data_IF_932853032567
#
_entry.id   IF_932853032567
#
_cell.length_a   1.000
_cell.length_b   1.000
_cell.length_c   1.000
_cell.angle_alpha   90.00
_cell.angle_beta   90.00
_cell.angle_gamma   90.00
#
_symmetry.space_group_name_H-M   'P 1'
#
loop_
_entity.id
_entity.type
_entity.pdbx_description
1 polymer ?
#
# COMPACT_ATOMS: atom_id res chain seq x y z
N UNK A 1 -9.90 -56.52 13.97
CA UNK A 1 -9.55 -55.01 14.68
C UNK A 1 -9.01 -53.92 13.63
N UNK A 2 -9.89 -53.68 12.88
CA UNK A 2 -9.91 -52.56 12.05
C UNK A 2 -9.19 -51.70 12.90
N UNK A 3 -8.31 -50.96 12.71
CA UNK A 3 -7.44 -50.12 13.45
C UNK A 3 -7.92 -48.77 13.76
N UNK A 4 -8.06 -48.12 14.43
CA UNK A 4 -9.11 -46.87 14.70
C UNK A 4 -8.06 -46.31 14.46
N UNK A 5 -7.17 -46.16 13.42
CA UNK A 5 -5.75 -44.95 13.40
C UNK A 5 -6.40 -43.78 12.59
N UNK A 6 -7.62 -44.20 11.51
CA UNK A 6 -7.38 -42.73 10.59
C UNK A 6 -8.90 -41.82 11.37
N UNK A 7 -9.62 -43.05 12.26
CA UNK A 7 -10.48 -41.69 12.82
C UNK A 7 -9.58 -40.62 14.17
N UNK A 8 -8.53 -41.11 14.60
CA UNK A 8 -7.52 -40.09 14.99
C UNK A 8 -6.85 -39.02 14.44
N UNK A 9 -6.86 -38.97 13.32
CA UNK A 9 -5.93 -37.93 12.47
C UNK A 9 -6.83 -36.77 12.62
N UNK A 10 -6.36 -35.99 12.46
CA UNK A 10 -7.00 -34.49 12.19
C UNK A 10 -6.94 -34.24 10.53
N UNK A 11 -8.22 -33.93 9.98
CA UNK A 11 -8.65 -33.78 8.52
C UNK A 11 -7.59 -32.69 7.89
N UNK A 12 -6.52 -32.01 8.30
CA UNK A 12 -5.76 -31.39 7.68
C UNK A 12 -4.18 -32.32 7.92
N UNK A 13 -4.07 -33.54 8.65
CA UNK A 13 -2.76 -34.22 8.77
C UNK A 13 -2.20 -34.51 7.15
N UNK A 14 -2.71 -34.90 6.55
CA UNK A 14 -2.68 -35.53 5.26
C UNK A 14 -2.43 -34.49 4.51
N UNK A 15 -3.15 -33.44 3.99
CA UNK A 15 -3.05 -32.55 3.36
C UNK A 15 -1.71 -31.65 3.59
N UNK A 16 -1.51 -31.32 4.84
CA UNK A 16 -0.04 -30.66 5.30
C UNK A 16 1.04 -31.52 5.03
N UNK A 17 0.97 -32.26 5.54
CA UNK A 17 2.09 -33.80 5.08
C UNK A 17 2.38 -33.90 3.73
N UNK A 18 1.59 -34.22 2.71
CA UNK A 18 1.40 -33.92 1.54
C UNK A 18 2.01 -32.77 0.97
N UNK A 19 1.50 -31.39 1.36
CA UNK A 19 2.07 -30.05 0.99
C UNK A 19 3.75 -30.16 0.76
N UNK A 20 4.58 -30.49 2.32
CA UNK A 20 5.62 -30.62 2.17
C UNK A 20 6.50 -31.28 1.53
N UNK A 21 6.08 -32.64 0.58
CA UNK A 21 6.42 -33.48 -0.19
C UNK A 21 6.17 -33.52 -1.40
N UNK A 22 5.38 -32.04 -2.06
CA UNK A 22 4.93 -31.43 -3.00
C UNK A 22 6.11 -30.97 -4.47
N UNK A 23 7.17 -30.81 -3.65
CA UNK A 23 8.04 -30.04 -4.43
C UNK A 23 9.22 -30.84 -4.36
N UNK A 24 9.82 -32.05 -5.07
CA UNK A 24 10.87 -32.65 -4.99
C UNK A 24 11.64 -32.19 -6.39
N UNK A 25 13.01 -32.10 -6.01
CA UNK A 25 14.16 -31.91 -6.60
C UNK A 25 13.97 -32.44 -8.00
N UNK A 26 14.52 -32.03 -9.30
CA UNK A 26 14.88 -32.67 -10.31
C UNK A 26 15.45 -33.84 -10.46
N UNK A 27 15.38 -35.22 -10.56
CA UNK A 27 16.76 -36.24 -10.75
C UNK A 27 17.29 -36.14 -11.97
N UNK A 28 18.56 -35.47 -12.08
CA UNK A 28 19.79 -34.83 -12.53
C UNK A 28 20.77 -35.66 -13.03
N UNK A 29 21.43 -36.29 -13.79
CA UNK A 29 22.36 -36.85 -13.97
C UNK A 29 23.43 -36.64 -14.83
N UNK A 30 24.37 -35.54 -15.24
CA UNK A 30 25.29 -35.17 -16.07
C UNK A 30 25.80 -36.51 -16.80
N UNK A 31 25.55 -36.43 -18.04
CA UNK A 31 25.63 -35.16 -19.19
C UNK A 31 24.07 -34.95 -19.09
N UNK A 32 23.34 -33.65 -19.03
CA UNK A 32 21.97 -32.91 -19.16
C UNK A 32 21.99 -32.04 -19.92
N UNK A 33 20.79 -31.41 -20.29
CA UNK A 33 20.51 -30.17 -21.12
C UNK A 33 19.39 -29.90 -20.30
N UNK A 34 19.21 -28.57 -20.15
CA UNK A 34 17.75 -28.08 -19.39
C UNK A 34 17.11 -26.76 -20.29
N UNK A 35 15.93 -26.28 -20.51
CA UNK A 35 15.24 -25.61 -20.70
C UNK A 35 14.27 -24.60 -19.43
N UNK A 36 14.54 -23.42 -19.28
CA UNK A 36 13.78 -22.88 -18.07
C UNK A 36 13.29 -22.09 -18.41
N UNK A 37 11.51 -21.65 -18.59
CA UNK A 37 10.75 -20.70 -18.84
C UNK A 37 10.36 -20.24 -17.33
N UNK A 38 10.34 -19.03 -17.54
CA UNK A 38 9.25 -18.20 -16.26
C UNK A 38 8.16 -17.68 -16.90
N UNK A 39 6.52 -17.67 -16.99
CA UNK A 39 5.72 -17.01 -17.69
C UNK A 39 4.90 -16.70 -16.69
N UNK A 40 5.54 -14.98 -16.67
CA UNK A 40 5.00 -13.94 -16.15
C UNK A 40 4.05 -13.27 -17.07
N UNK A 41 2.20 -13.74 -16.96
CA UNK A 41 1.52 -12.81 -17.35
C UNK A 41 0.68 -11.76 -16.14
N UNK A 42 0.84 -10.61 -16.73
CA UNK A 42 0.72 -9.36 -15.73
C UNK A 42 -1.22 -9.57 -16.39
N UNK A 43 -1.77 -9.68 -15.62
CA UNK A 43 -3.44 -9.63 -15.96
C UNK A 43 -3.65 -7.56 -16.06
N UNK A 44 -3.73 -7.22 -17.23
CA UNK A 44 -3.99 -5.84 -17.87
C UNK A 44 -5.31 -5.39 -16.79
N UNK A 45 -6.16 -6.17 -16.64
CA UNK A 45 -7.15 -5.84 -15.65
C UNK A 45 -6.75 -6.11 -13.98
N UNK A 46 -5.54 -5.87 -13.39
CA UNK A 46 -4.93 -6.37 -12.52
C UNK A 46 -5.62 -7.26 -11.85
N UNK A 47 -6.23 -8.36 -11.98
CA UNK A 47 -6.54 -9.18 -11.40
C UNK A 47 -5.98 -10.28 -11.61
N UNK A 48 -5.04 -10.85 -10.29
CA UNK A 48 -4.59 -11.96 -9.80
C UNK A 48 -5.04 -13.37 -10.15
N UNK A 49 -6.49 -13.09 -10.10
CA UNK A 49 -7.35 -14.25 -9.92
C UNK A 49 -7.65 -15.27 -11.09
N UNK A 50 -7.41 -14.40 -12.41
CA UNK A 50 -6.64 -15.20 -13.96
C UNK A 50 -5.87 -16.16 -13.95
N UNK A 51 -4.94 -16.03 -13.06
CA UNK A 51 -3.12 -16.39 -13.63
C UNK A 51 -3.15 -17.81 -13.28
N UNK A 52 -3.47 -18.39 -12.37
CA UNK A 52 -3.51 -20.25 -11.92
C UNK A 52 -4.67 -20.53 -13.52
N UNK A 53 -5.71 -20.02 -13.08
CA UNK A 53 -7.17 -20.33 -15.03
C UNK A 53 -5.51 -20.25 -15.95
N UNK A 54 -5.10 -19.58 -16.21
CA UNK A 54 -4.25 -19.47 -17.41
C UNK A 54 -2.70 -20.68 -17.75
N UNK A 55 -2.60 -20.11 -16.59
CA UNK A 55 -1.34 -21.21 -16.80
C UNK A 55 -1.71 -22.72 -16.36
N UNK A 56 -2.87 -23.13 -15.69
CA UNK A 56 -3.23 -24.19 -16.51
C UNK A 56 -3.66 -24.76 -17.57
N UNK A 57 -4.44 -23.44 -18.23
CA UNK A 57 -4.93 -23.58 -19.75
C UNK A 57 -3.61 -23.84 -20.35
N UNK A 58 -2.00 -23.14 -20.37
CA UNK A 58 -1.28 -23.24 -21.09
C UNK A 58 -0.52 -24.43 -20.92
N UNK A 59 -0.63 -24.73 -19.47
CA UNK A 59 0.21 -26.58 -19.22
C UNK A 59 -0.53 -27.56 -20.02
N UNK A 60 -2.09 -27.48 -19.88
CA UNK A 60 -3.05 -28.56 -20.79
C UNK A 60 -2.95 -28.33 -21.97
N UNK A 61 -2.72 -27.49 -22.67
CA UNK A 61 -2.78 -27.19 -24.08
C UNK A 61 -0.83 -28.09 -24.99
N UNK A 62 -0.20 -27.89 -23.28
CA UNK A 62 1.59 -28.81 -23.65
C UNK A 62 1.01 -30.26 -23.86
N UNK A 63 0.33 -30.37 -22.58
CA UNK A 63 0.08 -32.16 -22.25
C UNK A 63 -0.43 -32.36 -23.30
N UNK A 64 -2.25 -31.81 -23.84
CA UNK A 64 -2.89 -32.53 -24.87
C UNK A 64 -2.17 -32.64 -25.93
N UNK A 65 -1.24 -31.86 -26.24
CA UNK A 65 -0.35 -31.91 -27.97
C UNK A 65 0.76 -33.11 -27.66
N UNK A 66 1.18 -33.63 -26.50
CA UNK A 66 2.12 -34.91 -26.44
C UNK A 66 1.01 -35.98 -25.92
N UNK A 67 -0.67 -35.97 -25.81
CA UNK A 67 -1.37 -36.76 -24.99
C UNK A 67 -1.16 -37.50 -24.35
N UNK A 68 -0.90 -36.42 -22.86
CA UNK A 68 -0.43 -36.57 -21.79
C UNK A 68 -1.70 -35.80 -20.61
N UNK A 69 -2.49 -36.22 -19.92
CA UNK A 69 -3.63 -35.89 -19.06
C UNK A 69 -2.42 -34.71 -18.24
N UNK A 70 -3.81 -33.18 -17.96
CA UNK A 70 -3.33 -32.35 -17.71
C UNK A 70 -3.42 -32.48 -16.12
N UNK A 71 -2.65 -31.81 -15.22
CA UNK A 71 -2.96 -31.65 -13.46
C UNK A 71 -4.15 -31.43 -13.19
N UNK A 72 -4.77 -31.56 -12.20
CA UNK A 72 -5.98 -31.15 -11.78
C UNK A 72 -5.87 -29.62 -11.53
N UNK A 73 -6.96 -28.81 -11.68
CA UNK A 73 -6.90 -27.04 -11.62
C UNK A 73 -6.36 -26.48 -10.22
N UNK A 74 -6.28 -27.12 -9.18
CA UNK A 74 -5.72 -27.62 -7.64
C UNK A 74 -4.45 -27.29 -7.45
N UNK A 75 -3.93 -27.73 -8.19
CA UNK A 75 -2.23 -28.36 -8.30
C UNK A 75 -1.51 -27.45 -8.91
N UNK A 76 -0.37 -27.00 -7.63
CA UNK A 76 0.63 -26.14 -8.20
C UNK A 76 1.85 -27.06 -8.61
N UNK A 77 2.11 -28.07 -8.81
CA UNK A 77 2.82 -28.36 -9.03
C UNK A 77 2.97 -29.87 -10.17
N UNK A 78 3.24 -30.22 -11.33
CA UNK A 78 3.35 -30.93 -12.30
C UNK A 78 4.60 -31.41 -12.42
N UNK A 79 4.96 -32.61 -12.80
CA UNK A 79 6.03 -33.44 -13.04
C UNK A 79 5.61 -34.71 -14.10
N UNK A 80 6.11 -35.10 -15.55
CA UNK A 80 5.63 -35.92 -16.39
C UNK A 80 6.90 -36.08 -16.64
N UNK A 81 7.62 -37.44 -17.75
CA UNK A 81 8.38 -37.60 -18.35
C UNK A 81 7.85 -37.99 -19.99
N UNK A 82 7.67 -36.97 -20.77
CA UNK A 82 7.23 -37.19 -22.18
C UNK A 82 8.22 -38.35 -23.01
N UNK A 83 9.43 -38.56 -22.27
CA UNK A 83 10.15 -39.61 -22.80
C UNK A 83 11.31 -39.35 -23.57
N UNK A 84 11.51 -37.96 -24.31
CA UNK A 84 12.37 -37.07 -25.00
C UNK A 84 12.93 -35.82 -23.85
N UNK A 85 11.91 -36.04 -23.49
CA UNK A 85 12.30 -34.18 -22.27
C UNK A 85 10.95 -34.74 -21.50
N UNK A 86 11.95 -34.04 -19.86
CA UNK A 86 10.85 -34.45 -19.02
C UNK A 86 10.79 -32.79 -18.61
N UNK A 87 9.10 -32.77 -18.11
CA UNK A 87 9.04 -31.45 -17.28
C UNK A 87 8.56 -31.60 -15.92
N UNK A 88 9.10 -30.78 -15.32
CA UNK A 88 8.63 -30.18 -13.89
C UNK A 88 8.25 -28.67 -14.14
N UNK A 89 6.73 -28.49 -13.69
CA UNK A 89 5.95 -27.07 -14.30
C UNK A 89 5.64 -26.70 -12.48
N UNK A 90 6.30 -25.66 -12.14
CA UNK A 90 5.39 -24.74 -11.13
C UNK A 90 4.69 -23.41 -10.94
N UNK A 91 3.48 -23.44 -10.51
CA UNK A 91 2.72 -22.41 -10.48
C UNK A 91 2.35 -21.60 -9.25
N UNK A 92 3.74 -20.54 -9.15
CA UNK A 92 3.77 -19.63 -8.21
C UNK A 92 2.15 -18.04 -8.53
N UNK A 93 2.60 -17.53 -7.71
CA UNK A 93 1.43 -16.70 -7.37
C UNK A 93 1.18 -15.57 -8.45
N UNK A 94 2.57 -15.24 -8.88
CA UNK A 94 2.36 -14.04 -9.83
C UNK A 94 2.75 -14.65 -11.16
N UNK A 95 3.55 -15.66 -11.16
CA UNK A 95 4.23 -16.57 -12.61
C UNK A 95 4.26 -17.92 -12.26
N UNK A 96 4.32 -18.74 -13.67
CA UNK A 96 4.50 -20.46 -13.48
C UNK A 96 6.13 -20.44 -14.25
N UNK A 97 6.73 -21.85 -13.84
CA UNK A 97 7.89 -22.21 -14.23
C UNK A 97 7.70 -23.39 -15.37
N UNK A 98 7.80 -23.39 -16.57
CA UNK A 98 8.50 -24.70 -17.08
C UNK A 98 9.77 -24.83 -17.49
N UNK A 99 10.61 -26.27 -16.73
CA UNK A 99 11.92 -26.58 -16.73
C UNK A 99 11.25 -28.39 -17.26
N UNK A 100 12.11 -28.00 -18.59
CA UNK A 100 12.58 -29.02 -19.34
C UNK A 100 14.13 -29.63 -19.64
N UNK A 101 13.73 -31.05 -19.07
CA UNK A 101 15.31 -31.39 -19.05
C UNK A 101 15.34 -32.78 -20.03
N UNK A 102 16.38 -33.00 -20.99
CA UNK A 102 16.79 -33.96 -21.55
C UNK A 102 18.91 -34.47 -21.15
N UNK A 103 18.26 -35.47 -21.67
CA UNK A 103 19.55 -36.28 -21.48
C UNK A 103 20.83 -35.65 -22.39
N UNK A 104 21.76 -34.88 -22.51
CA UNK A 104 22.46 -34.70 -23.30
C UNK A 104 23.45 -35.15 -23.86
N UNK A 105 23.66 -35.49 -24.96
CA UNK A 105 24.31 -35.52 -26.15
C UNK A 105 26.42 -35.71 -25.78
N UNK A 106 27.27 -36.31 -25.49
CA UNK A 106 27.87 -35.69 -25.93
C UNK A 106 28.27 -34.72 -27.31
N UNK A 107 28.64 -33.71 -26.87
CA UNK A 107 28.83 -32.70 -28.09
C UNK A 107 30.40 -32.24 -27.60
N UNK A 108 30.79 -32.37 -29.53
CA UNK A 108 32.10 -31.40 -29.41
C UNK A 108 32.90 -30.23 -28.99
N UNK A 109 31.74 -29.20 -28.46
CA UNK A 109 32.20 -27.74 -28.00
C UNK A 109 30.68 -27.87 -27.05
N UNK A 110 30.68 -26.48 -26.02
CA UNK A 110 29.42 -26.10 -25.33
C UNK A 110 28.44 -25.50 -26.14
N UNK A 111 29.05 -24.41 -27.36
CA UNK A 111 28.39 -24.09 -28.31
C UNK A 111 27.47 -25.00 -29.00
N UNK A 112 27.88 -25.55 -29.60
CA UNK A 112 26.98 -27.15 -30.07
C UNK A 112 26.15 -27.63 -28.65
N UNK A 113 26.14 -27.78 -27.44
CA UNK A 113 25.66 -28.47 -26.61
C UNK A 113 24.45 -27.26 -26.64
N UNK A 114 24.93 -25.96 -26.32
CA UNK A 114 23.88 -25.14 -26.66
C UNK A 114 22.58 -24.95 -27.61
N UNK A 115 23.32 -25.29 -29.25
CA UNK A 115 22.24 -25.66 -29.98
C UNK A 115 21.24 -26.62 -29.66
N UNK A 116 21.51 -27.67 -29.13
CA UNK A 116 20.74 -28.94 -28.74
C UNK A 116 19.94 -29.01 -27.64
N UNK A 117 19.45 -27.98 -27.58
CA UNK A 117 18.56 -27.68 -26.13
C UNK A 117 16.78 -28.15 -26.20
N UNK A 118 16.43 -28.62 -24.98
CA UNK A 118 14.52 -29.30 -24.79
C UNK A 118 13.97 -28.35 -25.88
N UNK A 119 13.97 -27.19 -26.07
CA UNK A 119 13.14 -26.25 -26.58
C UNK A 119 13.31 -26.63 -27.98
N UNK A 120 13.43 -27.41 -28.57
CA UNK A 120 14.02 -28.23 -30.18
C UNK A 120 12.47 -28.71 -29.82
N UNK A 121 11.94 -29.67 -28.93
CA UNK A 121 10.99 -30.60 -28.73
C UNK A 121 9.38 -29.83 -28.40
N UNK A 122 9.76 -28.85 -28.52
CA UNK A 122 8.55 -27.78 -27.79
C UNK A 122 7.62 -27.79 -29.33
N UNK A 123 6.21 -27.81 -29.27
CA UNK A 123 5.37 -27.03 -30.24
C UNK A 123 5.23 -25.79 -30.53
N UNK A 124 5.44 -25.05 -31.54
CA UNK A 124 5.94 -23.91 -32.36
C UNK A 124 4.84 -23.08 -31.91
N UNK A 125 3.81 -23.68 -31.99
CA UNK A 125 2.24 -23.08 -31.40
C UNK A 125 2.57 -22.53 -30.09
N UNK A 126 2.85 -23.10 -29.25
CA UNK A 126 2.58 -23.25 -27.69
C UNK A 126 3.96 -21.98 -27.36
N UNK A 127 4.52 -22.16 -27.94
CA UNK A 127 6.13 -20.88 -27.49
C UNK A 127 5.94 -19.64 -27.91
N UNK A 128 4.87 -19.27 -29.22
CA UNK A 128 4.35 -18.25 -30.09
C UNK A 128 3.26 -18.15 -28.72
N UNK A 129 2.47 -18.50 -27.90
CA UNK A 129 1.36 -18.68 -27.43
C UNK A 129 1.87 -17.38 -25.83
N UNK A 130 3.42 -18.16 -25.90
CA UNK A 130 4.29 -16.87 -24.42
C UNK A 130 4.75 -16.03 -24.70
N UNK A 131 4.12 -15.37 -26.19
CA UNK A 131 4.60 -13.79 -26.57
C UNK A 131 4.47 -12.69 -25.31
N UNK A 132 5.21 -11.88 -25.64
CA UNK A 132 5.10 -10.80 -24.28
C UNK A 132 5.02 -11.61 -22.85
N UNK A 133 5.11 -12.22 -22.24
CA UNK A 133 4.57 -12.93 -21.52
C UNK A 133 5.95 -13.92 -20.37
N UNK A 134 7.20 -13.77 -21.18
CA UNK A 134 8.32 -14.14 -20.71
C UNK A 134 8.99 -13.54 -19.52
N UNK A 135 9.29 -14.02 -18.57
CA UNK A 135 10.01 -13.03 -17.74
C UNK A 135 11.56 -13.36 -17.49
N UNK A 136 12.06 -14.39 -17.11
CA UNK A 136 13.23 -15.30 -17.12
C UNK A 136 13.13 -16.62 -18.38
N UNK A 137 13.98 -16.53 -19.19
CA UNK A 137 14.29 -17.78 -20.48
C UNK A 137 15.86 -18.15 -20.06
N UNK A 138 16.36 -19.26 -19.19
CA UNK A 138 17.08 -19.51 -19.28
C UNK A 138 17.58 -21.59 -20.04
N UNK A 139 19.11 -21.44 -20.01
CA UNK A 139 19.39 -22.61 -20.93
C UNK A 139 20.61 -23.11 -20.22
N UNK A 140 20.57 -24.28 -19.71
CA UNK A 140 21.86 -25.08 -18.78
C UNK A 140 22.02 -26.20 -19.02
N UNK A 141 23.24 -26.21 -19.10
CA UNK A 141 24.18 -27.31 -19.37
C UNK A 141 24.66 -27.86 -17.96
N UNK A 142 24.54 -28.76 -17.69
CA UNK A 142 25.07 -29.99 -16.87
C UNK A 142 25.72 -30.84 -17.02
N UNK A 143 27.08 -30.57 -17.35
CA UNK A 143 28.37 -31.52 -17.55
C UNK A 143 29.44 -32.06 -16.52
N UNK A 144 29.78 -33.16 -16.71
CA UNK A 144 31.06 -33.75 -16.21
C UNK A 144 32.32 -33.21 -16.10
N UNK A 145 33.00 -33.45 -14.27
CA UNK A 145 34.43 -32.87 -14.62
C UNK A 145 34.81 -31.45 -14.38
N UNK A 146 36.10 -31.05 -13.78
CA UNK A 146 35.79 -29.62 -13.69
C UNK A 146 36.03 -28.61 -15.44
N UNK A 147 35.90 -27.18 -15.08
CA UNK A 147 36.35 -26.87 -16.15
C UNK A 147 37.29 -25.67 -16.34
N UNK A 148 37.89 -26.11 -17.19
CA UNK A 148 38.95 -24.41 -17.81
C UNK A 148 37.95 -23.57 -17.56
N UNK A 149 38.52 -22.43 -16.62
CA UNK A 149 37.64 -21.09 -17.21
C UNK A 149 38.16 -20.58 -18.74
N UNK A 150 39.39 -20.15 -18.95
CA UNK A 150 39.64 -19.71 -20.21
C UNK A 150 38.72 -20.55 -21.48
N UNK A 151 38.69 -22.01 -21.40
CA UNK A 151 37.36 -22.30 -22.47
C UNK A 151 36.23 -21.71 -22.33
N UNK A 152 35.95 -21.80 -21.04
CA UNK A 152 34.32 -21.28 -21.06
C UNK A 152 33.72 -20.04 -21.37
N UNK A 153 35.35 -18.97 -21.14
CA UNK A 153 35.05 -17.87 -21.38
C UNK A 153 34.46 -17.45 -23.15
N UNK A 154 35.19 -18.51 -24.02
CA UNK A 154 34.47 -18.47 -25.51
C UNK A 154 33.22 -19.06 -25.38
N UNK A 155 32.43 -19.81 -24.63
CA UNK A 155 30.99 -19.99 -24.46
C UNK A 155 30.26 -18.82 -24.59
N UNK A 156 30.32 -17.65 -23.66
CA UNK A 156 29.33 -16.49 -22.95
C UNK A 156 30.10 -15.35 -23.90
N UNK A 157 28.91 -14.72 -24.25
CA UNK A 157 28.97 -13.21 -25.08
C UNK A 157 29.05 -12.39 -24.10
N UNK A 158 28.83 -12.30 -23.01
CA UNK A 158 29.31 -11.44 -22.07
C UNK A 158 31.15 -11.22 -21.67
N UNK A 159 31.41 -10.19 -21.11
CA UNK A 159 32.77 -9.57 -21.30
C UNK A 159 33.55 -9.80 -19.60
N UNK A 160 32.44 -10.46 -18.94
CA UNK A 160 32.62 -10.65 -16.96
C UNK A 160 31.88 -12.18 -17.04
N UNK A 161 32.65 -13.53 -17.02
CA UNK A 161 32.38 -14.63 -16.45
C UNK A 161 31.75 -14.57 -14.92
N UNK A 162 31.34 -14.89 -14.54
CA UNK A 162 30.86 -15.45 -13.16
C UNK A 162 30.91 -16.77 -12.67
N UNK A 163 31.81 -17.07 -11.67
CA UNK A 163 32.06 -18.64 -11.45
C UNK A 163 32.37 -18.84 -9.78
N UNK A 164 31.56 -19.94 -9.59
CA UNK A 164 31.98 -20.52 -8.04
C UNK A 164 32.28 -22.01 -7.90
N UNK A 165 32.78 -22.26 -7.26
CA UNK A 165 32.57 -24.00 -6.41
C UNK A 165 31.37 -24.05 -5.85
N UNK A 166 30.32 -24.73 -5.56
CA UNK A 166 29.50 -24.86 -4.72
C UNK A 166 28.90 -26.22 -4.25
N UNK A 167 28.17 -26.18 -2.88
CA UNK A 167 27.91 -27.59 -2.43
C UNK A 167 28.30 -28.27 -2.17
N UNK A 168 30.14 -28.77 -2.68
CA UNK A 168 31.12 -29.33 -2.08
C UNK A 168 31.34 -30.58 -3.33
N UNK A 169 31.36 -30.31 -4.51
CA UNK A 169 31.13 -31.35 -5.81
C UNK A 169 30.62 -30.48 -7.11
N UNK A 170 30.26 -29.58 -6.75
CA UNK A 170 30.03 -28.03 -8.13
C UNK A 170 30.64 -27.23 -8.47
N UNK A 171 30.46 -27.09 -9.82
CA UNK A 171 30.70 -25.55 -9.84
C UNK A 171 29.63 -24.66 -10.90
N UNK A 172 29.19 -23.80 -10.84
CA UNK A 172 28.58 -22.93 -11.60
C UNK A 172 29.02 -21.72 -12.02
N UNK A 173 28.99 -21.69 -13.75
CA UNK A 173 29.73 -20.44 -14.23
C UNK A 173 28.44 -19.78 -15.40
N UNK A 174 28.52 -18.70 -15.35
CA UNK A 174 27.62 -17.87 -16.29
C UNK A 174 28.09 -16.62 -16.29
N UNK A 175 27.42 -15.76 -17.79
CA UNK A 175 27.69 -14.23 -17.47
C UNK A 175 26.47 -13.26 -17.07
N UNK A 176 25.21 -14.08 -16.67
CA UNK A 176 24.22 -13.56 -16.32
C UNK A 176 23.32 -12.50 -17.73
N UNK A 177 24.02 -12.80 -19.05
CA UNK A 177 23.66 -11.74 -20.40
C UNK A 177 22.34 -12.86 -20.79
N UNK A 178 21.51 -12.31 -21.53
CA UNK A 178 20.39 -12.90 -22.75
C UNK A 178 21.52 -12.77 -23.51
N UNK A 179 21.49 -14.06 -24.02
CA UNK A 179 22.08 -14.37 -25.72
C UNK A 179 21.44 -13.59 -26.60
N UNK A 180 21.85 -14.27 -28.38
CA UNK A 180 21.21 -13.79 -28.66
C UNK A 180 19.63 -14.32 -29.27
N UNK A 181 19.67 -15.99 -29.03
CA UNK A 181 18.69 -16.60 -28.87
C UNK A 181 17.58 -16.29 -27.78
N UNK A 182 17.73 -15.29 -27.06
CA UNK A 182 16.62 -14.50 -26.07
C UNK A 182 16.77 -15.35 -24.76
N UNK A 183 17.88 -16.42 -24.56
CA UNK A 183 18.13 -17.41 -23.32
C UNK A 183 19.67 -16.75 -22.38
N UNK A 184 19.41 -16.69 -20.92
CA UNK A 184 20.56 -16.45 -20.09
C UNK A 184 21.16 -18.13 -20.01
N UNK A 185 22.50 -18.11 -20.40
CA UNK A 185 23.41 -19.54 -20.41
C UNK A 185 23.97 -19.72 -18.88
N UNK A 186 23.89 -21.00 -18.61
CA UNK A 186 25.11 -21.57 -17.79
C UNK A 186 25.63 -22.74 -17.65
N UNK A 187 26.51 -23.10 -17.19
CA UNK A 187 27.24 -24.24 -16.93
C UNK A 187 27.67 -24.64 -15.79
N UNK A 188 27.05 -26.03 -15.77
CA UNK A 188 27.13 -26.75 -14.16
C UNK A 188 27.98 -27.84 -14.75
N UNK A 189 29.10 -28.02 -13.36
CA UNK A 189 29.96 -28.56 -13.70
C UNK A 189 29.65 -30.29 -12.04
N UNK A 190 29.43 -31.24 -12.86
CA UNK A 190 29.90 -32.20 -11.84
C UNK A 190 30.90 -32.74 -11.47
N UNK A 191 31.70 -31.85 -10.39
CA UNK A 191 33.09 -32.79 -10.53
C UNK A 191 32.95 -33.72 -9.74
N UNK A 192 32.22 -33.88 -8.59
CA UNK A 192 32.21 -34.62 -7.70
C UNK A 192 30.99 -34.67 -6.87
N UNK A 193 29.61 -34.14 -7.79
CA UNK A 193 28.43 -34.32 -6.84
C UNK A 193 28.07 -35.39 -6.51
N UNK A 194 27.54 -35.86 -5.40
CA UNK A 194 26.06 -36.94 -4.76
C UNK A 194 24.98 -36.35 -5.14
N UNK A 195 24.27 -38.26 -5.01
CA UNK A 195 22.79 -38.68 -5.63
C UNK A 195 21.94 -37.07 -5.15
N UNK A 196 22.07 -36.44 -6.07
CA UNK A 196 20.36 -35.53 -6.05
C UNK A 196 21.01 -33.71 -6.06
N UNK A 197 22.26 -33.76 -5.89
CA UNK A 197 22.78 -32.38 -5.65
C UNK A 197 22.99 -31.60 -7.41
N UNK A 198 22.94 -32.55 -8.51
CA UNK A 198 23.37 -31.82 -9.33
C UNK A 198 21.76 -31.11 -9.87
N UNK A 199 20.44 -31.51 -9.61
CA UNK A 199 19.38 -31.22 -9.61
C UNK A 199 18.64 -30.14 -8.71
N UNK A 200 18.99 -30.18 -7.30
CA UNK A 200 19.31 -28.90 -6.23
C UNK A 200 20.00 -27.67 -6.56
N UNK A 201 21.30 -28.39 -7.50
CA UNK A 201 22.08 -26.97 -8.13
C UNK A 201 21.30 -25.96 -9.16
N UNK A 202 20.97 -27.17 -9.80
CA UNK A 202 20.18 -26.50 -11.15
C UNK A 202 18.79 -25.55 -10.58
N UNK A 203 18.12 -26.28 -9.89
CA UNK A 203 17.37 -25.55 -9.49
C UNK A 203 17.52 -24.25 -8.92
N UNK A 204 18.34 -24.39 -7.80
CA UNK A 204 18.60 -22.81 -7.18
C UNK A 204 19.25 -22.01 -8.33
N UNK A 205 20.47 -22.15 -8.87
CA UNK A 205 20.12 -21.44 -10.16
C UNK A 205 19.48 -20.48 -10.70
N UNK A 206 18.60 -21.38 -11.60
CA UNK A 206 17.55 -20.97 -12.19
C UNK A 206 16.15 -20.23 -11.47
N UNK A 207 16.12 -20.72 -9.78
CA UNK A 207 15.80 -19.77 -8.75
C UNK A 207 16.22 -18.24 -8.81
N UNK A 208 17.71 -18.14 -8.63
CA UNK A 208 18.32 -17.16 -8.65
C UNK A 208 17.80 -16.38 -9.99
N UNK A 209 18.32 -16.81 -10.88
CA UNK A 209 17.74 -15.83 -12.21
C UNK A 209 16.19 -15.99 -12.64
N UNK A 210 15.69 -16.70 -12.21
CA UNK A 210 14.12 -15.76 -11.74
C UNK A 210 14.00 -14.78 -11.28
N UNK A 211 13.99 -14.99 -9.76
CA UNK A 211 13.63 -14.09 -8.77
C UNK A 211 14.73 -13.03 -9.07
N UNK A 212 15.54 -12.92 -9.50
CA UNK A 212 16.68 -11.69 -10.17
C UNK A 212 15.38 -10.87 -10.91
N UNK A 213 15.11 -11.24 -11.77
CA UNK A 213 13.85 -10.85 -12.66
C UNK A 213 12.78 -10.10 -11.57
N UNK A 214 12.34 -11.20 -10.99
CA UNK A 214 11.09 -10.90 -10.37
C UNK A 214 10.79 -9.39 -9.39
N UNK A 215 12.31 -9.21 -8.81
CA UNK A 215 12.72 -8.66 -7.70
C UNK A 215 12.77 -7.17 -8.36
N UNK A 216 13.53 -7.39 -9.63
CA UNK A 216 14.03 -6.07 -10.14
C UNK A 216 12.27 -4.99 -10.83
N UNK A 217 11.39 -5.76 -10.89
CA UNK A 217 9.94 -5.06 -11.14
C UNK A 217 9.89 -4.10 -10.58
N UNK A 218 10.44 -4.01 -9.20
CA UNK A 218 10.39 -2.87 -8.70
C UNK A 218 11.09 -1.42 -8.72
N UNK A 219 12.27 -1.49 -9.52
CA UNK A 219 13.10 -0.67 -9.64
C UNK A 219 12.14 0.54 -10.87
N UNK A 220 11.55 0.02 -11.92
CA UNK A 220 10.72 0.91 -12.35
C UNK A 220 9.44 1.83 -12.03
N UNK A 221 8.93 0.73 -11.15
CA UNK A 221 7.99 1.56 -10.05
C UNK A 221 8.43 2.41 -9.20
N UNK A 222 9.16 1.92 -8.73
CA UNK A 222 10.04 3.46 -7.88
C UNK A 222 10.51 4.41 -8.43
N UNK A 223 10.89 4.42 -9.36
CA UNK A 223 11.41 5.33 -10.22
C UNK A 223 10.20 6.02 -10.68
N UNK A 224 9.21 6.13 -10.83
CA UNK A 224 8.15 6.39 -11.42
C UNK A 224 7.48 7.30 -9.85
N UNK A 225 7.31 6.50 -9.27
CA UNK A 225 6.71 7.02 -7.60
C UNK A 225 7.66 8.13 -7.12
N UNK A 226 8.53 7.92 -7.19
CA UNK A 226 9.86 8.94 -6.44
C UNK A 226 9.76 9.95 -7.27
N UNK A 227 9.19 10.70 -8.65
CA UNK A 227 9.38 11.57 -9.47
C UNK A 227 7.67 12.31 -9.05
N UNK A 228 6.84 11.21 -8.58
CA UNK A 228 5.50 11.85 -7.69
C UNK A 228 5.21 12.38 -6.56
N UNK A 229 6.51 11.68 -5.70
CA UNK A 229 6.61 12.08 -4.24
C UNK A 229 7.57 12.92 -4.26
N UNK A 230 8.12 13.76 -5.10
CA UNK A 230 9.03 14.75 -5.58
C UNK A 230 7.58 16.33 -5.37
N UNK A 231 7.14 15.87 -6.43
CA UNK A 231 6.45 17.10 -6.88
C UNK A 231 5.19 16.85 -5.51
N UNK A 232 4.83 15.91 -5.17
CA UNK A 232 3.72 16.10 -3.98
C UNK A 232 4.25 16.44 -2.71
N UNK A 233 5.98 16.67 -2.46
CA UNK A 233 6.45 16.94 -1.33
C UNK A 233 6.91 18.52 -1.81
N UNK A 234 7.04 18.81 -2.56
CA UNK A 234 7.15 20.56 -2.89
C UNK A 234 5.33 21.21 -2.61
N UNK A 235 5.00 20.30 -3.13
CA UNK A 235 3.32 21.26 -2.90
C UNK A 235 2.86 20.93 -1.40
N UNK A 236 3.22 20.21 -0.73
CA UNK A 236 2.93 20.19 0.60
C UNK A 236 3.92 21.20 1.68
N UNK A 237 5.40 21.66 0.67
CA UNK A 237 5.76 22.36 1.57
C UNK A 237 5.01 23.98 1.13
N UNK A 238 4.87 24.23 0.03
CA UNK A 238 4.16 25.37 -0.61
C UNK A 238 2.81 25.79 0.29
N UNK A 239 2.11 24.20 0.55
CA UNK A 239 0.81 24.90 1.77
C UNK A 239 1.17 24.87 2.85
N UNK A 240 2.33 23.89 3.24
CA UNK A 240 2.77 24.40 5.01
C UNK A 240 3.04 26.13 5.21
N UNK A 241 3.87 26.43 3.92
CA UNK A 241 4.61 27.89 4.38
C UNK A 241 3.12 28.86 4.25
N UNK A 242 2.05 28.58 3.47
CA UNK A 242 0.73 29.19 3.67
C UNK A 242 0.31 29.30 4.91
N UNK A 243 0.24 28.14 5.55
CA UNK A 243 -0.30 28.00 6.55
C UNK A 243 0.02 28.46 7.89
N UNK A 244 1.61 28.98 7.48
CA UNK A 244 2.13 29.55 8.66
C UNK A 244 2.04 30.80 8.47
N UNK A 245 2.18 31.56 7.19
CA UNK A 245 2.05 32.91 6.92
C UNK A 245 0.63 33.85 7.25
N UNK A 246 -0.05 32.98 7.44
CA UNK A 246 -1.49 33.58 8.08
C UNK A 246 -2.27 34.08 6.94
N UNK A 247 -2.20 33.87 5.65
CA UNK A 247 -3.36 34.25 4.56
C UNK A 247 -4.36 33.79 5.01
N UNK A 248 -5.27 34.61 5.22
CA UNK A 248 -6.70 35.00 5.83
C UNK A 248 -7.72 33.83 6.03
N UNK A 249 -8.41 33.67 6.58
CA UNK A 249 -9.34 32.35 7.26
C UNK A 249 -9.85 32.21 6.38
N UNK A 250 -10.31 32.84 5.21
CA UNK A 250 -11.39 32.67 4.14
C UNK A 250 -10.17 31.24 3.39
N UNK A 251 -9.12 31.47 3.04
CA UNK A 251 -8.20 30.44 2.63
C UNK A 251 -8.18 29.04 3.08
N UNK A 252 -8.34 28.75 4.59
CA UNK A 252 -8.25 27.95 5.35
C UNK A 252 -9.02 26.38 4.81
N UNK A 253 -10.10 26.59 4.42
CA UNK A 253 -11.01 25.34 3.92
C UNK A 253 -10.02 24.63 2.31
N UNK A 254 -9.73 26.27 1.01
CA UNK A 254 -8.99 25.80 -0.06
C UNK A 254 -7.79 24.99 0.45
N UNK A 255 -7.03 25.64 1.58
CA UNK A 255 -5.80 24.58 2.26
C UNK A 255 -6.41 23.03 2.10
N UNK A 256 -7.29 23.00 2.76
CA UNK A 256 -7.82 21.75 3.61
C UNK A 256 -8.23 20.71 2.35
N UNK A 257 -9.00 21.18 1.08
CA UNK A 257 -8.89 20.39 -0.08
C UNK A 257 -7.87 20.87 -0.58
N UNK A 258 -7.11 21.05 -0.88
CA UNK A 258 -5.45 20.96 -1.29
C UNK A 258 -4.91 19.92 -0.40
N UNK A 259 -4.95 19.92 0.53
CA UNK A 259 -3.82 18.97 1.27
C UNK A 259 -4.89 17.53 1.32
N UNK A 260 -5.83 17.44 1.12
CA UNK A 260 -7.04 16.47 1.56
C UNK A 260 -6.80 15.51 -0.12
N UNK A 261 -6.18 16.39 -1.13
CA UNK A 261 -6.01 16.24 -2.48
C UNK A 261 -4.99 15.66 -2.56
N UNK A 262 -3.62 16.14 -2.27
CA UNK A 262 -2.70 15.55 -1.54
C UNK A 262 -2.54 13.98 -0.94
N UNK A 263 -3.28 14.27 0.30
CA UNK A 263 -3.76 12.77 0.91
C UNK A 263 -3.53 11.67 -0.05
N UNK A 264 -4.92 12.05 -1.03
CA UNK A 264 -5.77 10.78 -2.06
C UNK A 264 -4.76 10.85 -3.13
N UNK A 265 -3.79 11.52 -3.39
CA UNK A 265 -3.01 11.27 -4.58
C UNK A 265 -1.85 10.36 -4.19
N UNK A 266 -1.18 10.55 -2.84
CA UNK A 266 -0.13 9.69 -2.38
C UNK A 266 -1.06 8.07 -2.11
N UNK A 267 -2.42 8.06 -1.52
CA UNK A 267 -3.13 7.18 -1.18
C UNK A 267 -3.29 5.85 -2.47
N UNK A 268 -3.32 6.66 -3.48
CA UNK A 268 -3.44 5.55 -4.87
C UNK A 268 -2.07 5.44 -5.11
N UNK A 269 -1.28 6.21 -5.12
CA UNK A 269 0.17 5.61 -5.51
C UNK A 269 0.13 4.56 -4.41
N UNK A 270 0.07 4.67 -3.29
CA UNK A 270 0.22 3.64 -2.28
C UNK A 270 -0.10 2.23 -2.53
N UNK A 271 -1.75 2.41 -2.75
CA UNK A 271 -2.25 1.22 -3.19
C UNK A 271 -2.05 1.07 -4.85
N UNK A 272 -1.26 1.52 -5.66
CA UNK A 272 -1.17 0.90 -7.13
C UNK A 272 0.42 -0.04 -7.14
N UNK A 273 1.14 0.56 -5.73
CA UNK A 273 2.44 0.59 -5.78
C UNK A 273 3.08 -0.80 -4.65
N UNK A 274 2.31 -0.68 -3.70
CA UNK A 274 2.61 -1.19 -2.51
C UNK A 274 3.06 -2.61 -2.56
N UNK A 275 2.00 -3.40 -3.02
CA UNK A 275 2.21 -4.76 -3.68
C UNK A 275 3.72 -5.02 -4.31
N UNK A 276 3.84 -4.27 -5.39
CA UNK A 276 5.12 -4.17 -5.94
C UNK A 276 6.74 -4.31 -5.42
N UNK A 277 6.46 -3.50 -4.56
CA UNK A 277 7.59 -2.98 -3.69
C UNK A 277 7.51 -4.24 -2.61
N UNK A 278 6.38 -5.06 -2.07
CA UNK A 278 6.87 -6.02 -1.12
C UNK A 278 7.09 -6.71 -1.54
N UNK A 279 6.38 -7.32 -3.13
CA UNK A 279 7.35 -8.29 -3.53
C UNK A 279 8.46 -8.42 -4.17
N UNK A 280 8.96 -7.22 -4.43
CA UNK A 280 10.09 -7.01 -4.97
C UNK A 280 10.97 -7.27 -3.65
N UNK A 281 11.06 -6.79 -2.69
CA UNK A 281 11.65 -7.15 -1.16
C UNK A 281 11.35 -8.86 -0.89
N UNK A 282 10.44 -9.45 -1.02
CA UNK A 282 10.23 -11.20 -0.89
C UNK A 282 11.18 -11.80 -2.10
N UNK A 283 11.45 -11.43 -3.06
CA UNK A 283 11.88 -12.04 -4.28
C UNK A 283 13.59 -11.64 -3.98
N UNK A 284 13.86 -10.72 -3.37
CA UNK A 284 15.43 -10.20 -3.41
C UNK A 284 15.70 -11.43 -1.83
N UNK A 285 14.43 -11.29 -0.97
CA UNK A 285 15.28 -12.11 0.18
C UNK A 285 15.50 -13.93 -0.85
N UNK A 286 14.34 -14.28 -1.38
CA UNK A 286 14.74 -15.39 -1.91
C UNK A 286 15.97 -15.92 -2.47
N UNK A 287 16.24 -14.22 -3.64
CA UNK A 287 17.42 -14.69 -4.09
C UNK A 287 18.77 -14.43 -3.02
N UNK A 288 19.21 -14.03 -2.30
CA UNK A 288 20.11 -13.98 -1.39
C UNK A 288 20.01 -15.49 -0.18
N UNK A 289 19.00 -16.09 -0.40
CA UNK A 289 18.82 -17.06 0.01
C UNK A 289 19.22 -18.35 0.02
N UNK A 290 18.53 -18.28 -1.64
CA UNK A 290 19.38 -19.56 -2.86
C UNK A 290 20.43 -19.06 -3.24
N UNK A 291 21.39 -17.71 -2.73
CA UNK A 291 22.83 -17.64 -2.94
C UNK A 291 23.59 -18.50 -1.71
N UNK A 292 23.11 -18.01 -0.40
CA UNK A 292 23.84 -18.77 0.57
C UNK A 292 23.42 -20.00 0.81
N UNK A 293 22.35 -20.38 -0.13
CA UNK A 293 22.28 -22.20 -0.19
C UNK A 293 23.18 -22.94 -1.09
N UNK A 294 23.62 -22.01 -1.78
CA UNK A 294 25.02 -22.83 -2.63
C UNK A 294 26.15 -23.01 -2.14
N UNK A 295 26.40 -22.39 -1.02
CA UNK A 295 28.08 -22.17 -0.19
C UNK A 295 28.62 -21.97 -1.08
N UNK A 296 29.14 -20.76 -1.86
CA UNK A 296 29.94 -20.51 -2.45
C UNK A 296 31.29 -20.82 -2.08
N UNK A 297 32.38 -21.22 -2.72
CA UNK A 297 34.13 -21.02 -2.70
C UNK A 297 34.27 -20.40 -3.85
N UNK A 298 35.12 -19.59 -3.62
CA UNK A 298 35.97 -18.68 -4.59
C UNK A 298 36.68 -19.48 -5.71
N UNK A 299 36.63 -18.76 -6.99
CA UNK A 299 37.40 -19.01 -7.88
C UNK A 299 38.65 -18.11 -8.39
N UNK A 300 39.45 -18.36 -8.00
CA UNK A 300 40.44 -17.44 -7.93
C UNK A 300 40.33 -16.28 -9.17
N UNK A 301 40.20 -15.07 -9.52
CA UNK A 301 40.12 -14.03 -10.89
C UNK A 301 38.99 -14.28 -11.15
N UNK A 302 37.65 -14.97 -10.54
CA UNK A 302 36.54 -14.79 -10.78
C UNK A 302 35.64 -14.59 -10.29
N UNK A 303 34.93 -13.34 -10.15
CA UNK A 303 33.40 -13.22 -9.11
C UNK A 303 32.47 -14.41 -8.87
N UNK A 304 32.18 -13.94 -7.59
CA UNK A 304 30.97 -15.53 -7.41
C UNK A 304 30.15 -14.84 -7.80
N UNK A 305 29.01 -15.71 -7.47
CA UNK A 305 27.49 -15.03 -7.77
C UNK A 305 26.50 -14.11 -6.91
N UNK A 306 27.17 -14.29 -5.26
CA UNK A 306 26.97 -13.13 -4.43
C UNK A 306 27.62 -12.18 -4.96
N UNK A 307 28.91 -12.10 -5.21
CA UNK A 307 29.56 -10.62 -5.01
C UNK A 307 28.72 -10.19 -6.46
N UNK A 308 28.80 -10.72 -7.37
CA UNK A 308 27.72 -10.03 -8.99
C UNK A 308 27.26 -9.45 -8.25
N UNK A 309 25.69 -10.03 -7.66
CA UNK A 309 24.34 -9.66 -6.38
C UNK A 309 24.59 -8.31 -6.15
N UNK A 310 25.14 -8.46 -5.38
CA UNK A 310 25.74 -7.82 -3.90
C UNK A 310 25.98 -6.16 -4.95
N UNK A 311 26.92 -6.56 -6.18
CA UNK A 311 27.34 -5.09 -6.81
C UNK A 311 26.11 -4.51 -7.82
N UNK A 312 24.81 -5.53 -8.43
CA UNK A 312 24.15 -5.52 -9.09
C UNK A 312 22.75 -5.49 -8.77
N UNK A 313 22.19 -6.12 -8.29
CA UNK A 313 20.77 -5.92 -7.79
C UNK A 313 20.64 -5.31 -6.33
N UNK A 314 21.33 -5.40 -5.47
CA UNK A 314 21.15 -4.85 -4.19
C UNK A 314 21.16 -3.12 -4.31
N UNK A 315 21.66 -2.39 -5.32
CA UNK A 315 21.39 -1.17 -5.47
C UNK A 315 19.82 -0.60 -5.63
N UNK A 316 19.22 -1.39 -6.89
CA UNK A 316 18.17 -1.07 -7.04
C UNK A 316 17.19 -2.11 -5.67
N UNK A 317 17.24 -2.89 -4.69
CA UNK A 317 16.30 -3.32 -3.86
C UNK A 317 16.36 -1.54 -3.24
N UNK A 318 17.55 -1.17 -2.75
CA UNK A 318 17.55 -0.12 -2.15
C UNK A 318 17.10 0.82 -2.23
N UNK A 319 16.74 0.92 -3.63
CA UNK A 319 15.78 2.12 -4.35
C UNK A 319 14.65 2.15 -4.12
N UNK A 320 13.87 1.01 -4.05
CA UNK A 320 12.91 0.71 -3.60
C UNK A 320 12.41 0.45 -2.07
N UNK A 321 13.20 -0.18 -1.63
CA UNK A 321 13.51 0.08 0.06
C UNK A 321 12.81 1.78 0.68
N UNK A 322 14.37 2.57 -0.32
CA UNK A 322 14.03 4.13 0.11
C UNK A 322 12.84 4.57 -0.53
N UNK A 323 12.24 4.19 -1.24
CA UNK A 323 10.89 4.67 -2.26
C UNK A 323 9.62 4.55 -1.51
N UNK A 324 9.59 3.23 -0.95
CA UNK A 324 8.27 2.82 0.03
C UNK A 324 8.81 3.83 1.98
N UNK A 325 9.70 3.75 2.40
CA UNK A 325 10.10 4.35 3.19
C UNK A 325 10.04 6.12 3.22
N UNK A 326 10.31 6.45 2.01
CA UNK A 326 9.80 8.12 2.02
C UNK A 326 8.40 8.35 1.43
N UNK A 327 7.79 7.65 0.70
CA UNK A 327 5.98 7.31 0.43
C UNK A 327 5.60 7.59 2.08
N UNK A 328 5.85 6.32 3.33
CA UNK A 328 5.19 6.16 4.29
C UNK A 328 5.41 7.43 4.97
N UNK A 329 6.89 7.98 4.97
CA UNK A 329 7.30 9.55 5.57
C UNK A 329 6.27 10.41 5.09
N UNK A 330 6.22 10.74 4.11
CA UNK A 330 5.15 11.80 3.62
C UNK A 330 4.01 11.76 3.63
N UNK A 331 3.00 10.32 3.60
CA UNK A 331 2.12 10.22 4.47
C UNK A 331 1.76 10.41 5.58
N UNK A 332 2.38 10.49 6.64
CA UNK A 332 2.60 10.82 8.09
C UNK A 332 2.37 12.25 8.17
N UNK A 333 3.82 13.08 7.02
CA UNK A 333 3.87 14.69 7.18
C UNK A 333 2.55 15.17 6.60
N UNK A 334 1.84 14.53 5.65
CA UNK A 334 0.16 15.21 5.17
C UNK A 334 -0.60 14.81 6.02
N UNK A 335 -1.13 14.00 6.67
CA UNK A 335 -1.81 13.70 8.14
C UNK A 335 -1.79 14.28 9.17
N UNK A 336 0.00 14.95 9.57
CA UNK A 336 0.08 15.95 10.47
C UNK A 336 -0.31 17.53 10.37
N UNK A 337 0.20 17.41 9.02
CA UNK A 337 -0.53 18.78 8.50
C UNK A 337 -1.97 18.76 8.58
N UNK A 338 -2.65 18.09 8.12
CA UNK A 338 -4.39 18.23 8.07
C UNK A 338 -4.78 17.92 9.47
N UNK A 339 -3.96 17.39 10.72
CA UNK A 339 -4.80 17.86 11.78
C UNK A 339 -4.56 19.10 12.33
N UNK A 340 -3.22 19.88 11.72
CA UNK A 340 -2.92 20.87 12.29
C UNK A 340 -3.97 21.92 11.97
N UNK A 341 -3.86 21.90 10.55
CA UNK A 341 -5.00 22.64 10.04
C UNK A 341 -6.52 22.85 10.39
N UNK A 342 -6.95 21.51 10.37
CA UNK A 342 -8.15 21.01 11.09
C UNK A 342 -8.33 21.81 12.57
N UNK A 343 -7.43 21.76 13.43
CA UNK A 343 -7.79 22.47 14.77
C UNK A 343 -7.38 23.73 14.46
N UNK A 344 -6.90 24.34 13.83
CA UNK A 344 -6.97 26.08 13.72
C UNK A 344 -8.24 26.28 12.84
N UNK A 345 -8.77 25.78 12.23
CA UNK A 345 -9.78 25.88 11.74
C UNK A 345 -11.22 26.09 13.13
N UNK A 346 -11.19 24.77 13.75
CA UNK A 346 -12.14 24.85 14.84
C UNK A 346 -11.87 25.95 15.74
N UNK A 347 -10.48 26.72 16.13
CA UNK A 347 -10.09 27.41 17.05
C UNK A 347 -11.03 28.83 16.43
N UNK A 348 -10.46 28.89 15.04
CA UNK A 348 -11.26 30.04 14.59
C UNK A 348 -12.55 29.40 14.48
N UNK A 349 -13.46 28.97 13.82
CA UNK A 349 -14.47 28.58 14.31
C UNK A 349 -15.30 28.84 15.70
N UNK A 350 -14.74 28.60 16.69
CA UNK A 350 -15.12 28.58 18.11
C UNK A 350 -15.32 29.83 18.36
N UNK A 351 -13.91 30.96 18.30
CA UNK A 351 -13.56 32.63 18.36
C UNK A 351 -14.87 32.88 17.57
N UNK A 352 -15.31 32.43 16.17
CA UNK A 352 -16.59 33.35 15.81
C UNK A 352 -17.59 33.35 16.68
N UNK A 353 -18.14 32.01 16.81
CA UNK A 353 -18.86 31.58 18.06
C UNK A 353 -19.55 32.81 19.30
N UNK A 354 -18.28 32.71 19.67
CA UNK A 354 -17.99 33.39 20.79
C UNK A 354 -18.32 34.76 20.63
N UNK A 355 -17.84 35.31 19.69
CA UNK A 355 -17.83 36.60 19.21
C UNK A 355 -19.45 37.09 18.89
N UNK A 356 -19.83 35.70 18.49
CA UNK A 356 -21.89 36.06 17.83
C UNK A 356 -22.19 35.91 19.41
N UNK A 357 -21.78 35.29 20.31
CA UNK A 357 -22.91 35.18 21.52
C UNK A 357 -22.72 36.32 22.51
N UNK A 358 -21.13 37.29 22.01
CA UNK A 358 -20.67 38.16 22.82
C UNK A 358 -22.03 39.91 22.18
N UNK A 359 -22.46 39.53 21.02
CA UNK A 359 -23.08 40.30 20.92
C UNK A 359 -24.04 40.32 20.56
N UNK A 360 -24.72 39.05 21.26
CA UNK A 360 -26.13 38.86 21.45
C UNK A 360 -26.70 39.13 22.76
N UNK A 361 -25.22 38.89 23.43
CA UNK A 361 -25.43 39.26 25.45
C UNK A 361 -25.70 41.15 25.44
N UNK A 362 -24.44 41.55 24.47
CA UNK A 362 -24.85 43.28 24.24
C UNK A 362 -26.20 43.64 24.01
N UNK A 363 -26.35 43.19 22.35
CA UNK A 363 -27.69 43.54 22.24
C UNK A 363 -29.15 43.49 23.55
N UNK A 364 -29.34 42.11 23.76
CA UNK A 364 -29.59 41.86 25.23
C UNK A 364 -29.72 42.84 26.30
N UNK A 365 -28.78 43.10 26.66
CA UNK A 365 -28.53 43.97 27.61
C UNK A 365 -29.05 45.84 27.33
N UNK A 366 -29.01 45.75 25.96
CA UNK A 366 -29.76 47.16 25.18
C UNK A 366 -30.80 47.05 25.49
N UNK A 367 -31.32 45.99 24.81
CA UNK A 367 -32.90 45.84 24.83
C UNK A 367 -33.25 45.98 26.57
N UNK A 368 -32.67 45.37 27.52
CA UNK A 368 -33.04 45.21 28.64
C UNK A 368 -33.18 46.72 29.64
N UNK A 369 -31.90 47.74 28.89
CA UNK A 369 -31.61 49.03 29.42
C UNK A 369 -32.86 49.72 28.54
N UNK A 370 -33.56 49.52 27.38
CA UNK A 370 -34.50 50.33 26.92
C UNK A 370 -35.71 50.06 27.41
N UNK A 371 -35.94 48.96 27.93
CA UNK A 371 -37.55 48.92 28.52
C UNK A 371 -37.30 49.27 30.02
N UNK A 372 -35.98 49.22 30.65
CA UNK A 372 -36.52 49.86 31.87
C UNK A 372 -36.65 51.49 31.84
N UNK A 373 -35.91 52.04 30.74
CA UNK A 373 -35.89 53.63 30.26
C UNK A 373 -37.68 53.95 30.31
N UNK A 374 -38.61 52.51 29.28
CA UNK A 374 -39.93 53.08 28.98
C UNK A 374 -40.71 53.08 30.89
N UNK A 375 -40.12 51.42 30.73
CA UNK A 375 -40.91 51.22 32.69
C UNK A 375 -40.57 52.52 33.56
N UNK A 376 -39.44 53.37 33.28
CA UNK A 376 -39.25 55.04 34.23
C UNK A 376 -40.38 55.69 33.52
N UNK A 377 -40.44 55.82 32.32
CA UNK A 377 -41.85 56.59 31.55
C UNK A 377 -42.74 56.31 31.62
N UNK A 378 -43.42 55.05 31.95
CA UNK A 378 -44.24 54.82 32.26
C UNK A 378 -45.04 54.86 33.63
N UNK A 379 -44.41 54.96 34.67
CA UNK A 379 -44.34 55.26 35.77
C UNK A 379 -44.87 56.80 35.98
N UNK A 380 -44.30 57.48 35.55
CA UNK A 380 -44.80 58.88 35.16
C UNK A 380 -46.01 59.01 34.80
N UNK A 381 -46.37 58.32 33.59
CA UNK A 381 -47.97 58.31 32.56
C UNK A 381 -48.79 58.16 33.73
N UNK A 382 -48.60 56.71 34.11
CA UNK A 382 -49.58 56.46 35.12
C UNK A 382 -49.64 57.30 36.73
N UNK A 383 -49.23 57.57 36.88
CA UNK A 383 -49.06 58.19 38.23
C UNK A 383 -49.83 59.60 37.83
N UNK A 384 -50.03 60.32 36.27
CA UNK A 384 -50.76 61.15 35.69
C UNK A 384 -52.04 60.83 35.52
N UNK A 385 -52.45 60.15 35.20
CA UNK A 385 -53.65 59.33 34.89
C UNK A 385 -54.11 59.69 36.05
N UNK A 386 -53.83 58.29 36.89
CA UNK A 386 -54.15 58.06 38.45
C UNK A 386 -54.59 59.25 39.46
N UNK A 387 -53.73 60.27 39.22
CA UNK A 387 -53.91 61.79 40.04
C UNK A 387 -55.07 62.44 39.13
N UNK A 388 -55.01 62.51 38.40
CA UNK A 388 -56.23 62.94 37.52
C UNK A 388 -57.27 62.41 37.28
N UNK A 389 -57.94 61.03 37.48
CA UNK A 389 -59.02 60.68 37.98
C UNK A 389 -59.47 61.07 39.60
N UNK A 390 -58.39 60.69 40.21
CA UNK A 390 -58.69 60.59 41.89
C UNK A 390 -58.76 62.38 42.29
N UNK A 391 -58.68 63.54 41.37
CA UNK A 391 -58.86 64.98 41.32
C UNK A 391 -60.42 65.36 40.76
N UNK A 392 -60.97 63.83 39.32
CA UNK A 392 -61.60 64.47 38.89
C UNK A 392 -62.93 63.83 40.38
N UNK A 393 -62.61 62.75 40.74
CA UNK A 393 -63.36 61.88 41.98
C UNK A 393 -63.24 62.66 42.94
N UNK A 394 -62.37 63.34 43.46
CA UNK A 394 -62.81 64.90 44.91
C UNK A 394 -63.62 66.23 43.86
N UNK A 395 -63.42 66.66 43.57
CA UNK A 395 -64.14 67.47 42.14
C UNK A 395 -65.94 66.96 42.72
N UNK A 396 -65.90 65.63 41.99
CA UNK A 396 -67.55 64.78 42.70
C UNK A 396 -67.72 64.75 44.25
N UNK A 397 -66.80 64.12 44.83
CA UNK A 397 -67.16 64.44 46.30
C UNK A 397 -67.46 65.97 46.77
N UNK A 398 -66.69 66.93 46.70
CA UNK A 398 -67.37 68.42 46.68
C UNK A 398 -68.60 68.43 46.40
N UNK A 399 -69.13 68.73 45.26
CA UNK A 399 -70.15 68.33 45.20
C UNK A 399 -71.51 67.87 45.64
N UNK A 400 -71.04 66.89 46.84
CA UNK A 400 -71.93 66.08 47.44
C UNK A 400 -71.65 66.57 48.88
N UNK A 401 -71.32 67.81 49.00
CA UNK A 401 -71.53 68.22 50.20
C UNK A 401 -70.30 68.07 51.34
N UNK A 402 -68.86 67.11 50.91
CA UNK A 402 -67.96 67.18 51.81
C UNK A 402 -67.15 68.36 51.95
N UNK A 403 -66.67 69.04 52.88
CA UNK A 403 -65.45 70.17 53.03
C UNK A 403 -64.24 69.53 52.71
N UNK A 404 -63.77 69.56 51.65
CA UNK A 404 -62.53 69.23 51.10
C UNK A 404 -61.95 70.14 50.06
N UNK A 405 -60.86 70.96 50.17
CA UNK A 405 -60.46 71.69 48.92
C UNK A 405 -59.16 70.98 48.01
N UNK A 406 -59.76 71.02 46.81
CA UNK A 406 -59.10 70.04 46.02
C UNK A 406 -57.99 70.44 45.45
N UNK A 407 -57.39 71.58 46.03
CA UNK A 407 -56.13 71.73 45.56
C UNK A 407 -55.10 71.04 46.48
N UNK A 408 -55.07 71.38 47.72
CA UNK A 408 -54.23 71.06 48.55
C UNK A 408 -54.76 69.17 48.94
N UNK A 409 -55.54 68.37 48.55
CA UNK A 409 -55.78 67.19 48.11
C UNK A 409 -54.69 66.77 46.80
N UNK A 410 -55.61 67.32 45.77
CA UNK A 410 -54.08 67.16 44.41
C UNK A 410 -52.69 67.41 45.17
N UNK A 411 -52.22 67.94 45.82
CA UNK A 411 -50.60 68.50 46.05
C UNK A 411 -50.30 67.77 46.99
N UNK A 412 -51.15 66.96 48.00
CA UNK A 412 -50.66 65.76 49.00
C UNK A 412 -50.84 64.75 48.04
N UNK A 413 -51.81 64.57 47.10
CA UNK A 413 -51.86 63.24 46.35
C UNK A 413 -50.39 63.07 45.22
N UNK A 414 -50.18 63.60 44.93
CA UNK A 414 -49.22 63.56 43.38
C UNK A 414 -48.21 62.69 44.22
N UNK A 415 -47.24 63.61 45.18
CA UNK A 415 -46.25 62.22 45.69
C UNK A 415 -46.30 60.58 46.50
N UNK A 416 -47.36 60.90 46.98
CA UNK A 416 -48.03 59.85 47.64
C UNK A 416 -48.32 58.97 46.51
N UNK A 417 -49.03 58.88 45.57
CA UNK A 417 -49.17 58.29 44.42
C UNK A 417 -48.33 58.07 43.45
N UNK A 418 -47.30 58.55 43.00
CA UNK A 418 -46.41 58.47 42.47
C UNK A 418 -45.16 57.58 42.95
N UNK A 419 -45.13 58.02 44.67
CA UNK A 419 -44.48 57.05 45.53
C UNK A 419 -45.01 55.43 45.43
N UNK A 420 -46.64 55.34 45.30
CA UNK A 420 -46.92 53.92 45.75
C UNK A 420 -46.95 52.96 43.91
N UNK A 421 -47.13 54.10 43.38
CA UNK A 421 -46.97 53.37 42.04
C UNK A 421 -45.73 52.90 41.88
N UNK A 422 -44.91 53.90 41.68
CA UNK A 422 -43.38 53.24 42.06
C UNK A 422 -42.96 51.62 42.42
N UNK A 423 -43.15 52.19 43.81
CA UNK A 423 -42.86 50.54 44.50
C UNK A 423 -43.91 49.97 44.25
N UNK A 424 -44.96 49.26 43.92
CA UNK A 424 -45.64 48.57 43.16
C UNK A 424 -45.03 48.33 41.98
N UNK A 425 -44.82 49.02 41.18
CA UNK A 425 -44.12 48.08 39.73
C UNK A 425 -42.62 47.70 40.49
N UNK A 426 -42.12 48.43 41.16
CA UNK A 426 -40.57 48.10 41.88
C UNK A 426 -40.98 46.60 42.28
N UNK A 427 -42.05 46.39 43.42
CA UNK A 427 -42.34 45.01 43.86
C UNK A 427 -42.74 43.70 43.13
N UNK A 428 -43.62 44.30 41.45
CA UNK A 428 -44.34 43.26 40.82
C UNK A 428 -42.90 42.80 40.02
N UNK A 429 -41.97 43.45 39.75
CA UNK A 429 -40.53 43.22 38.81
C UNK A 429 -39.70 42.37 39.57
N UNK A 430 -39.60 43.02 41.23
CA UNK A 430 -38.84 41.76 42.23
C UNK A 430 -39.13 40.46 42.32
N UNK A 431 -40.77 40.35 42.47
CA UNK A 431 -41.10 38.83 42.03
C UNK A 431 -40.99 38.55 40.99
N UNK A 432 -41.01 38.89 39.49
CA UNK A 432 -40.95 38.15 38.36
C UNK A 432 -39.27 37.98 37.92
N UNK A 433 -38.45 38.71 38.70
CA UNK A 433 -37.14 38.14 38.22
C UNK A 433 -36.87 37.06 39.20
N UNK A 434 -37.50 36.67 40.17
CA UNK A 434 -37.10 35.53 41.45
C UNK A 434 -37.96 34.50 40.73
N UNK A 435 -38.95 34.23 39.72
CA UNK A 435 -39.37 33.18 38.87
C UNK A 435 -38.81 32.54 37.76
N UNK A 436 -38.14 33.84 37.50
CA UNK A 436 -37.22 32.98 36.21
C UNK A 436 -35.81 32.53 36.24
N UNK A 437 -34.86 32.04 37.19
CA UNK A 437 -34.09 31.29 37.00
C UNK A 437 -34.17 29.82 37.61
#
# INVERSE_FOLDING_TARGET
>A
MTTAYPSLSHAQRIPLAAEIHSRPFLRLEAPEAITHLAVYRASESGSRSAHGPNQHALLAALCGHFGVAAPNVTANHFYHDFGRFRLKWECHTEFATYTFTEKAAPGPSLADAFARMPLAHLPQAWILGLHGHLMSAAHVLLERGAADPAVLQESFAGSHLVGSRVMQGGEVWTDFVIQSDGFSRFVLRDVEMRAQQAGRLAQRVLEIDTYRMMALLGLPAARAVSAALDDIEAELALLAERMVAGEAVAGDQALLEQITRLAARLEKLSLDNGYRFSASKAYYRLVKARIEELREARIEGVPTVEEFMDRRLTPAMNTCEATAARQEALARRIANVNDLLRTRVSIVQENQNRQILQSMDRRAAQQLRLQQAVEGLSVAAISYYVVGLLGYAGKGLKSVGVPVNPDMLTGVLVPVVAGVVWLALRRMHKQMHKRGH
#
